data_IF_869569602189
#
_entry.id   IF_869569602189
#
_cell.length_a   1.000
_cell.length_b   1.000
_cell.length_c   1.000
_cell.angle_alpha   90.00
_cell.angle_beta   90.00
_cell.angle_gamma   90.00
#
_symmetry.space_group_name_H-M   'P 1'
#
loop_
_entity.id
_entity.type
_entity.pdbx_description
1 polymer ?
#
# COMPACT_ATOMS: atom_id res chain seq x y z
N UNK A 1 -28.36 -21.82 25.91
CA UNK A 1 -29.11 -20.25 25.42
C UNK A 1 -29.33 -20.51 24.18
N UNK A 2 -30.41 -20.01 23.59
CA UNK A 2 -30.45 -20.14 21.91
C UNK A 2 -29.64 -19.19 21.64
N UNK A 3 -29.46 -19.09 20.16
CA UNK A 3 -27.81 -18.28 19.18
C UNK A 3 -28.90 -16.61 19.46
N UNK A 4 -29.68 -16.72 19.28
CA UNK A 4 -31.12 -15.25 19.21
C UNK A 4 -30.14 -14.44 20.40
N UNK A 5 -30.27 -15.34 21.68
CA UNK A 5 -29.89 -14.97 22.93
C UNK A 5 -28.79 -13.79 23.62
N UNK A 6 -27.78 -14.81 22.63
CA UNK A 6 -26.18 -14.66 22.65
C UNK A 6 -26.06 -13.32 21.80
N UNK A 7 -26.61 -13.50 21.03
CA UNK A 7 -26.50 -12.29 19.58
C UNK A 7 -27.23 -11.05 20.67
N UNK A 8 -28.17 -10.62 21.47
CA UNK A 8 -28.65 -9.88 22.05
C UNK A 8 -27.72 -9.36 23.24
N UNK A 9 -27.37 -10.26 24.01
CA UNK A 9 -26.85 -10.40 25.19
C UNK A 9 -24.99 -9.22 24.59
N UNK A 10 -24.64 -10.13 23.55
CA UNK A 10 -23.35 -9.45 22.69
C UNK A 10 -23.14 -7.85 22.34
N UNK A 11 -25.01 -8.24 21.79
CA UNK A 11 -25.03 -6.53 21.01
C UNK A 11 -25.41 -5.45 22.23
N UNK A 12 -26.01 -5.83 23.25
CA UNK A 12 -26.29 -4.98 24.43
C UNK A 12 -24.87 -4.61 25.00
N UNK A 13 -24.27 -5.30 25.24
CA UNK A 13 -23.25 -5.29 25.91
C UNK A 13 -21.92 -4.10 25.22
N UNK A 14 -21.82 -4.92 23.82
CA UNK A 14 -21.51 -3.73 23.04
C UNK A 14 -21.63 -2.27 22.95
N UNK A 15 -22.97 -1.97 22.89
CA UNK A 15 -23.59 -1.08 23.15
C UNK A 15 -23.49 0.00 24.54
N UNK A 16 -23.61 -0.82 25.67
CA UNK A 16 -23.32 -0.41 26.82
C UNK A 16 -21.61 -0.21 26.99
N UNK A 17 -20.57 -0.33 26.07
CA UNK A 17 -19.40 -0.07 26.03
C UNK A 17 -18.94 1.13 25.35
N UNK A 18 -19.75 1.23 24.15
CA UNK A 18 -19.63 2.13 23.34
C UNK A 18 -20.46 3.44 24.00
N UNK A 19 -21.61 3.66 24.94
CA UNK A 19 -21.62 4.42 25.62
C UNK A 19 -20.91 4.88 26.52
N UNK A 20 -20.61 4.21 27.68
CA UNK A 20 -19.35 4.43 28.48
C UNK A 20 -18.17 5.36 27.81
N UNK A 21 -17.29 4.78 26.72
CA UNK A 21 -16.56 5.34 26.06
C UNK A 21 -16.74 6.74 25.00
N UNK A 22 -17.86 6.96 24.77
CA UNK A 22 -18.45 8.24 24.62
C UNK A 22 -18.92 8.90 25.48
N UNK A 23 -19.49 8.53 26.81
CA UNK A 23 -19.25 9.62 27.63
C UNK A 23 -17.95 9.50 28.32
N UNK A 24 -17.17 8.66 28.67
CA UNK A 24 -15.55 9.60 29.02
C UNK A 24 -15.18 10.26 27.86
N UNK A 25 -15.41 10.65 26.13
CA UNK A 25 -14.73 11.11 25.21
C UNK A 25 -15.53 12.54 25.57
N UNK A 26 -16.68 12.47 25.73
CA UNK A 26 -17.76 13.97 26.27
C UNK A 26 -16.64 14.37 27.30
N UNK A 27 -16.86 13.40 28.34
CA UNK A 27 -16.19 14.56 29.53
C UNK A 27 -14.72 14.62 29.38
N UNK A 28 -13.94 13.70 29.05
CA UNK A 28 -12.47 13.95 28.22
C UNK A 28 -12.36 15.60 27.52
N UNK A 29 -13.59 15.55 26.38
CA UNK A 29 -13.04 17.14 25.69
C UNK A 29 -13.45 18.28 26.80
N UNK A 30 -14.92 18.16 27.87
CA UNK A 30 -15.46 19.37 28.44
C UNK A 30 -13.88 19.92 29.32
N UNK A 31 -13.43 18.63 30.25
CA UNK A 31 -12.37 19.15 30.76
C UNK A 31 -11.11 19.77 30.20
N UNK A 32 -10.76 18.80 29.04
CA UNK A 32 -9.90 19.55 28.43
C UNK A 32 -9.55 20.68 27.55
N UNK A 33 -10.66 21.45 27.37
CA UNK A 33 -10.98 22.44 27.32
C UNK A 33 -11.25 23.58 28.05
N UNK A 34 -12.03 22.88 29.15
CA UNK A 34 -11.53 23.99 30.47
C UNK A 34 -10.15 24.21 30.84
N UNK A 35 -9.26 23.59 30.62
CA UNK A 35 -7.72 23.65 30.69
C UNK A 35 -7.02 23.94 29.42
N UNK A 36 -7.68 24.17 28.56
CA UNK A 36 -6.78 24.67 27.22
C UNK A 36 -7.00 26.19 26.74
N UNK A 37 -5.84 26.83 26.68
CA UNK A 37 -6.04 28.11 26.44
C UNK A 37 -6.03 27.85 24.86
N UNK A 38 -7.01 28.63 24.40
CA UNK A 38 -6.92 28.43 22.46
C UNK A 38 -5.96 29.40 22.11
N UNK A 39 -4.91 28.60 21.54
CA UNK A 39 -4.13 29.28 20.32
C UNK A 39 -4.27 28.92 19.38
N UNK A 40 -3.82 29.93 18.32
CA UNK A 40 -4.05 29.59 16.49
C UNK A 40 -3.22 29.22 16.43
N UNK A 41 -1.92 28.93 17.48
CA UNK A 41 -0.68 28.48 16.32
C UNK A 41 -0.47 26.71 16.52
N UNK A 42 -1.33 25.81 17.70
CA UNK A 42 -1.89 24.53 18.08
C UNK A 42 -1.85 23.60 16.53
N UNK A 43 -2.73 24.30 15.52
CA UNK A 43 -3.07 23.48 14.62
C UNK A 43 -2.24 23.57 13.47
N UNK A 44 -1.62 24.91 13.58
CA UNK A 44 -0.17 24.62 12.76
C UNK A 44 0.57 23.66 12.68
N UNK A 45 1.09 23.58 10.85
CA UNK A 45 2.11 22.47 11.33
C UNK A 45 3.20 22.86 11.76
N UNK A 46 3.84 22.22 12.78
CA UNK A 46 5.60 22.68 13.50
C UNK A 46 6.70 22.29 12.68
N UNK A 47 7.24 23.24 11.80
CA UNK A 47 8.59 23.14 11.03
C UNK A 47 9.15 23.93 11.56
N UNK A 48 10.05 23.63 12.51
CA UNK A 48 10.95 24.60 13.41
C UNK A 48 10.81 25.97 13.53
N UNK A 49 9.40 26.16 13.10
CA UNK A 49 9.40 28.26 12.96
C UNK A 49 8.92 28.86 11.83
N UNK A 50 8.79 27.45 10.49
CA UNK A 50 8.85 27.92 9.36
C UNK A 50 6.89 27.73 8.97
N UNK A 51 6.16 28.24 8.34
CA UNK A 51 4.66 27.88 7.73
C UNK A 51 5.17 26.88 6.64
N UNK A 52 4.81 25.71 6.93
CA UNK A 52 4.55 25.18 5.97
C UNK A 52 3.63 24.80 5.50
N UNK A 53 3.05 24.11 4.08
CA UNK A 53 1.53 23.92 3.62
C UNK A 53 1.18 22.23 3.47
N UNK A 54 0.19 21.99 4.56
CA UNK A 54 -0.20 20.76 4.33
C UNK A 54 0.28 19.84 3.22
N UNK A 55 0.53 20.36 2.06
CA UNK A 55 1.07 19.66 1.00
C UNK A 55 2.53 19.23 1.36
N UNK A 56 3.03 20.24 1.42
CA UNK A 56 4.58 20.51 2.06
C UNK A 56 4.87 18.90 3.35
N UNK A 57 4.08 19.41 3.99
CA UNK A 57 4.45 18.00 5.51
C UNK A 57 3.79 16.97 5.05
N UNK A 58 2.65 16.63 3.81
CA UNK A 58 2.49 15.37 3.55
C UNK A 58 3.71 14.57 2.60
N UNK A 59 4.41 13.74 3.68
CA UNK A 59 5.76 12.93 3.01
C UNK A 59 4.88 11.77 2.32
N UNK A 60 3.45 11.68 2.24
CA UNK A 60 2.64 10.69 1.85
C UNK A 60 2.60 10.20 0.07
N UNK A 61 2.34 11.42 -0.58
CA UNK A 61 2.44 11.11 -1.99
C UNK A 61 3.29 10.65 -2.73
N UNK A 62 4.81 10.79 -2.53
CA UNK A 62 5.63 10.40 -3.76
C UNK A 62 6.31 9.12 -2.56
N UNK A 63 5.90 9.01 -1.56
CA UNK A 63 6.22 7.25 -0.84
C UNK A 63 5.12 6.19 -1.23
N UNK A 64 4.00 6.75 -1.44
CA UNK A 64 2.80 6.33 -2.18
C UNK A 64 3.01 5.71 -3.61
N UNK A 65 3.37 6.29 -4.20
CA UNK A 65 3.68 5.88 -5.74
C UNK A 65 4.81 4.77 -5.64
N UNK A 66 6.16 5.13 -4.88
CA UNK A 66 7.29 4.58 -4.57
C UNK A 66 7.20 3.04 -4.43
N UNK A 67 6.19 3.24 -3.09
CA UNK A 67 6.04 2.06 -2.14
C UNK A 67 5.27 0.95 -3.10
N UNK A 68 3.90 1.35 -4.23
CA UNK A 68 3.16 0.52 -4.82
C UNK A 68 4.04 -0.22 -6.33
N UNK A 69 4.95 0.55 -6.72
CA UNK A 69 5.94 0.32 -7.88
C UNK A 69 6.57 -0.57 -6.93
N UNK A 70 7.25 -0.31 -5.99
CA UNK A 70 8.03 -1.73 -5.66
C UNK A 70 7.49 -3.15 -5.21
N UNK A 71 5.88 -2.96 -4.44
CA UNK A 71 5.10 -3.85 -3.93
C UNK A 71 5.00 -4.93 -5.17
N UNK A 72 4.22 -4.18 -6.32
CA UNK A 72 4.16 -4.67 -7.81
C UNK A 72 5.61 -5.42 -8.71
N UNK A 73 6.24 -4.54 -8.58
CA UNK A 73 7.39 -5.03 -9.75
C UNK A 73 8.57 -5.61 -8.83
N UNK A 74 8.91 -5.60 -8.22
CA UNK A 74 9.64 -6.17 -6.56
C UNK A 74 10.27 -7.51 -7.04
N UNK A 75 8.55 -9.25 -6.69
CA UNK A 75 8.20 -10.36 -6.91
C UNK A 75 8.52 -10.13 -8.80
N UNK A 76 8.04 -9.26 -9.38
CA UNK A 76 8.28 -9.90 -10.76
C UNK A 76 10.01 -9.92 -11.08
N UNK A 77 10.71 -8.86 -10.34
CA UNK A 77 12.18 -8.81 -10.70
C UNK A 77 12.93 -9.95 -9.93
N UNK A 78 12.49 -10.11 -8.68
CA UNK A 78 13.15 -11.16 -8.16
C UNK A 78 13.22 -12.14 -8.89
N UNK A 79 11.38 -12.81 -9.23
CA UNK A 79 11.33 -14.00 -10.01
C UNK A 79 12.32 -13.84 -11.34
N UNK A 80 12.49 -13.26 -12.25
CA UNK A 80 12.91 -12.64 -13.33
C UNK A 80 14.29 -12.67 -13.14
N UNK A 81 15.08 -12.47 -11.73
CA UNK A 81 16.49 -12.62 -11.73
C UNK A 81 16.92 -13.96 -11.11
N UNK A 82 15.90 -14.10 -10.50
CA UNK A 82 16.27 -15.71 -9.40
C UNK A 82 15.72 -16.76 -10.40
N UNK A 83 14.98 -17.18 -11.21
CA UNK A 83 14.46 -18.19 -12.01
C UNK A 83 14.99 -17.74 -13.58
N UNK A 84 15.09 -17.36 -14.05
CA UNK A 84 15.34 -16.64 -15.48
C UNK A 84 17.03 -16.18 -15.75
N UNK A 85 17.28 -15.49 -14.76
CA UNK A 85 19.27 -15.55 -15.09
C UNK A 85 19.50 -15.75 -13.97
N UNK A 86 19.81 -17.44 -14.38
CA UNK A 86 20.54 -18.22 -13.45
C UNK A 86 22.16 -18.40 -13.46
N UNK A 87 22.75 -17.56 -14.65
CA UNK A 87 23.77 -17.73 -14.40
C UNK A 87 24.38 -19.00 -15.43
N UNK A 88 23.82 -20.09 -15.67
CA UNK A 88 24.32 -21.19 -16.07
C UNK A 88 24.32 -20.93 -17.55
N UNK A 89 25.50 -20.80 -18.35
CA UNK A 89 25.39 -20.98 -19.69
C UNK A 89 24.74 -21.92 -20.39
N UNK A 90 24.10 -22.98 -20.15
CA UNK A 90 23.51 -23.44 -21.31
C UNK A 90 22.16 -23.74 -21.03
N UNK A 91 21.60 -22.64 -20.25
CA UNK A 91 20.09 -21.64 -20.17
C UNK A 91 20.34 -20.53 -21.25
N UNK A 92 21.35 -20.23 -20.79
CA UNK A 92 21.35 -18.94 -22.10
C UNK A 92 21.55 -19.49 -23.74
N UNK A 93 22.12 -20.26 -24.01
CA UNK A 93 22.44 -20.64 -25.05
C UNK A 93 20.81 -21.39 -25.99
N UNK A 94 20.15 -22.10 -24.54
CA UNK A 94 18.70 -22.34 -24.80
C UNK A 94 17.63 -21.41 -25.23
N UNK A 95 17.65 -20.21 -24.86
CA UNK A 95 16.71 -19.07 -24.71
C UNK A 95 17.33 -18.53 -25.90
N UNK A 96 18.74 -18.27 -26.74
CA UNK A 96 19.24 -17.60 -27.58
C UNK A 96 18.57 -18.92 -28.91
N UNK A 97 18.53 -19.83 -28.80
CA UNK A 97 18.49 -20.68 -30.08
C UNK A 97 16.55 -20.38 -30.02
N UNK A 98 15.95 -20.75 -29.03
CA UNK A 98 14.41 -20.60 -29.46
C UNK A 98 13.62 -18.93 -29.66
N UNK A 99 14.59 -18.11 -29.19
CA UNK A 99 14.70 -16.57 -29.98
C UNK A 99 14.64 -16.61 -31.13
N UNK A 100 16.04 -17.79 -32.03
CA UNK A 100 16.61 -17.56 -33.37
C UNK A 100 14.81 -18.26 -34.05
N UNK A 101 15.24 -19.36 -33.73
CA UNK A 101 13.85 -20.27 -33.76
C UNK A 101 12.39 -19.57 -34.17
N UNK A 102 12.11 -18.67 -32.96
CA UNK A 102 11.00 -17.43 -33.07
C UNK A 102 11.13 -16.87 -34.50
N UNK A 103 12.04 -16.11 -34.35
CA UNK A 103 12.65 -15.13 -35.47
C UNK A 103 12.53 -15.42 -36.70
N UNK A 104 12.98 -16.76 -36.89
CA UNK A 104 12.93 -17.40 -38.22
C UNK A 104 11.77 -18.07 -38.49
N UNK A 105 10.66 -18.10 -37.53
CA UNK A 105 8.95 -18.75 -38.05
C UNK A 105 8.43 -17.52 -38.13
N UNK A 106 8.55 -16.21 -37.77
CA UNK A 106 8.20 -14.92 -38.10
C UNK A 106 8.15 -14.28 -39.17
N UNK A 107 9.96 -13.97 -39.67
CA UNK A 107 9.84 -14.05 -40.83
C UNK A 107 10.15 -14.91 -41.86
N UNK A 108 9.55 -16.04 -41.79
CA UNK A 108 8.41 -16.89 -43.20
C UNK A 108 7.63 -16.39 -42.63
N UNK A 109 6.81 -16.47 -41.94
CA UNK A 109 5.06 -16.13 -41.53
C UNK A 109 4.75 -14.75 -42.32
N UNK A 110 5.91 -13.88 -42.42
CA UNK A 110 5.45 -12.71 -42.74
C UNK A 110 6.60 -12.55 -44.31
N UNK A 111 6.32 -13.75 -45.11
CA UNK A 111 6.68 -13.91 -46.49
C UNK A 111 8.06 -13.57 -46.82
N UNK A 112 9.10 -13.86 -45.80
CA UNK A 112 10.41 -13.63 -45.96
C UNK A 112 11.16 -14.40 -46.56
N UNK A 113 10.82 -15.31 -47.52
CA UNK A 113 11.02 -16.49 -48.41
C UNK A 113 9.97 -16.76 -49.46
N UNK A 114 10.09 -15.50 -50.22
CA UNK A 114 9.56 -15.81 -51.66
C UNK A 114 10.92 -16.73 -52.38
N UNK A 115 11.05 -18.23 -51.96
CA UNK A 115 11.58 -18.67 -53.39
C UNK A 115 11.34 -19.00 -54.64
#
# INVERSE_FOLDING_TARGET
>A
MSLLMVVLETAVSMFIITLLAYGLYLYSIKVTKSFAKESKEKPLIYACGEHITEKEALLADRHLFTTIWNEVFKPLYDSLRGKVHTGILNDWFFWMFLALIIAYAIIIMLGGVSG
#
